data_IF_196710169928
#
_entry.id   IF_196710169928
#
_cell.length_a   1.000
_cell.length_b   1.000
_cell.length_c   1.000
_cell.angle_alpha   90.00
_cell.angle_beta   90.00
_cell.angle_gamma   90.00
#
_symmetry.space_group_name_H-M   'P 1'
#
loop_
_entity.id
_entity.type
_entity.pdbx_description
1 polymer ?
#
# COMPACT_ATOMS: atom_id res chain seq x y z
N UNK A 1 -1.09 -21.98 31.05
CA UNK A 1 -1.91 -22.00 30.03
C UNK A 1 -1.04 -20.90 29.92
N UNK A 2 -0.70 -19.73 31.23
CA UNK A 2 -0.04 -18.44 30.99
C UNK A 2 1.59 -18.96 30.38
N UNK A 3 1.91 -20.07 30.68
CA UNK A 3 3.35 -20.10 30.18
C UNK A 3 3.91 -20.26 28.56
N UNK A 4 2.91 -21.18 28.20
CA UNK A 4 2.40 -21.19 26.88
C UNK A 4 2.64 -19.67 25.90
N UNK A 5 1.82 -19.01 26.94
CA UNK A 5 1.68 -17.78 26.06
C UNK A 5 2.80 -17.17 26.02
N UNK A 6 3.72 -16.84 27.56
CA UNK A 6 4.72 -16.29 28.08
C UNK A 6 6.06 -16.73 27.15
N UNK A 7 6.10 -18.33 26.65
CA UNK A 7 7.43 -18.75 26.03
C UNK A 7 7.24 -18.40 24.28
N UNK A 8 5.86 -18.42 23.96
CA UNK A 8 5.82 -17.71 22.37
C UNK A 8 6.11 -16.42 22.50
N UNK A 9 5.38 -15.15 23.44
CA UNK A 9 6.06 -13.91 23.22
C UNK A 9 7.19 -13.67 23.27
N UNK A 10 7.99 -14.88 24.49
CA UNK A 10 9.44 -14.38 24.52
C UNK A 10 9.98 -14.99 23.32
N UNK A 11 9.57 -15.76 22.51
CA UNK A 11 10.27 -16.03 20.55
C UNK A 11 10.01 -14.98 20.49
N UNK A 12 8.82 -14.21 20.14
CA UNK A 12 8.75 -13.25 19.49
C UNK A 12 9.46 -12.06 20.03
N UNK A 13 9.58 -11.68 21.00
CA UNK A 13 10.95 -10.84 21.29
C UNK A 13 12.09 -10.75 21.18
N UNK A 14 12.54 -12.52 21.54
CA UNK A 14 13.86 -12.37 21.10
C UNK A 14 14.25 -12.66 19.12
N UNK A 15 13.41 -12.75 18.68
CA UNK A 15 12.98 -12.52 16.73
C UNK A 15 13.11 -11.13 16.80
N UNK A 16 12.33 -10.33 17.32
CA UNK A 16 12.35 -9.07 17.35
C UNK A 16 13.36 -8.61 17.56
N UNK A 17 14.10 -8.58 18.71
CA UNK A 17 15.67 -8.28 19.08
C UNK A 17 16.44 -8.24 18.52
N UNK A 18 16.46 -10.06 17.88
CA UNK A 18 17.53 -10.12 16.33
C UNK A 18 16.93 -9.31 15.05
N UNK A 19 16.20 -8.60 14.60
CA UNK A 19 15.59 -8.64 13.90
C UNK A 19 15.01 -7.03 13.44
N UNK A 20 15.21 -6.17 14.57
CA UNK A 20 14.80 -5.02 14.58
C UNK A 20 15.64 -3.92 13.58
N UNK A 21 16.37 -4.43 13.30
CA UNK A 21 17.31 -3.38 12.15
C UNK A 21 15.93 -3.36 10.56
N UNK A 22 15.80 -4.67 10.47
CA UNK A 22 14.95 -5.06 9.07
C UNK A 22 13.68 -4.52 9.73
N UNK A 23 13.07 -4.40 10.54
CA UNK A 23 11.75 -3.32 11.00
C UNK A 23 11.63 -1.77 10.77
N UNK A 24 12.70 -1.82 11.82
CA UNK A 24 13.09 -0.07 11.63
C UNK A 24 13.43 0.59 10.13
N UNK A 25 14.56 0.08 9.17
CA UNK A 25 14.59 0.00 8.13
C UNK A 25 13.02 0.57 7.43
N UNK A 26 12.25 -1.10 7.32
CA UNK A 26 11.23 -1.04 6.65
C UNK A 26 10.13 0.34 7.24
N UNK A 27 10.33 0.87 8.49
CA UNK A 27 9.33 1.93 8.81
C UNK A 27 10.30 3.28 8.42
N UNK A 28 11.43 3.71 8.28
CA UNK A 28 11.75 4.51 7.70
C UNK A 28 11.60 4.24 6.32
N UNK A 29 11.74 3.04 5.83
CA UNK A 29 11.01 3.39 3.73
C UNK A 29 9.89 3.77 4.03
N UNK A 30 9.22 3.32 4.59
CA UNK A 30 7.38 4.08 4.45
C UNK A 30 7.73 5.06 4.82
N UNK A 31 7.98 6.02 5.71
CA UNK A 31 8.35 7.25 6.26
C UNK A 31 8.83 7.90 5.20
N UNK A 32 9.74 7.63 4.45
CA UNK A 32 10.29 7.81 3.19
C UNK A 32 9.50 8.29 2.02
N UNK A 33 8.86 6.77 1.66
CA UNK A 33 7.89 7.15 1.05
C UNK A 33 7.07 8.06 0.64
N UNK A 34 6.32 8.08 2.05
CA UNK A 34 5.02 9.02 2.38
C UNK A 34 5.60 10.74 2.31
N UNK A 35 6.72 10.71 2.72
CA UNK A 35 7.54 11.77 2.04
C UNK A 35 7.49 12.51 0.92
N UNK A 36 8.06 11.49 -0.05
CA UNK A 36 8.29 11.75 -1.55
C UNK A 36 6.68 11.65 -2.16
N UNK A 37 5.95 11.10 -1.90
CA UNK A 37 4.15 11.08 -2.20
C UNK A 37 4.05 12.26 -2.17
N UNK A 38 4.15 13.11 -1.10
CA UNK A 38 3.81 14.64 -0.41
C UNK A 38 4.87 15.35 -1.12
N UNK A 39 5.58 15.26 -1.61
CA UNK A 39 6.83 15.96 -2.55
C UNK A 39 6.47 16.34 -3.68
N UNK A 40 5.85 15.00 -4.49
CA UNK A 40 5.26 14.99 -5.55
C UNK A 40 4.15 15.88 -6.14
N UNK A 41 3.03 16.08 -4.80
CA UNK A 41 2.26 16.98 -4.62
C UNK A 41 2.00 18.32 -4.43
N UNK A 42 3.05 19.29 -4.25
CA UNK A 42 4.14 20.38 -4.31
C UNK A 42 4.36 20.33 -6.05
N UNK A 43 4.75 19.42 -6.38
CA UNK A 43 5.19 19.81 -7.96
C UNK A 43 3.87 19.09 -8.93
N UNK A 44 2.75 18.77 -8.42
CA UNK A 44 1.69 18.81 -9.08
C UNK A 44 0.95 19.71 -10.24
N UNK A 45 0.91 19.64 -11.61
CA UNK A 45 0.20 20.81 -12.07
C UNK A 45 -1.27 19.84 -12.95
N UNK A 46 -2.34 20.52 -12.10
CA UNK A 46 -3.45 20.19 -12.63
C UNK A 46 -3.67 20.39 -14.42
N UNK A 47 -4.19 19.84 -14.36
CA UNK A 47 -4.51 19.47 -17.06
C UNK A 47 -5.71 18.76 -16.76
N UNK A 48 -5.91 18.33 -17.82
CA UNK A 48 -6.89 17.46 -18.52
C UNK A 48 -6.54 15.91 -18.09
N UNK A 49 -7.85 15.44 -17.64
CA UNK A 49 -7.35 14.15 -17.70
C UNK A 49 -7.00 13.30 -18.31
N UNK A 50 -6.18 11.99 -18.53
CA UNK A 50 -5.45 11.44 -19.61
C UNK A 50 -6.70 10.59 -19.93
N UNK A 51 -6.51 9.88 -21.43
CA UNK A 51 -7.50 9.11 -21.97
C UNK A 51 -6.97 7.28 -20.95
N UNK A 52 -7.97 7.09 -21.03
CA UNK A 52 -7.75 6.07 -20.41
C UNK A 52 -9.20 4.73 -20.86
N UNK A 53 -8.17 3.70 -20.77
CA UNK A 53 -9.42 2.67 -21.37
C UNK A 53 -10.11 1.83 -20.21
N UNK A 54 -9.60 1.75 -19.01
CA UNK A 54 -10.00 1.14 -17.92
C UNK A 54 -11.83 2.62 -17.76
N UNK A 55 -11.18 3.94 -17.86
CA UNK A 55 -11.94 4.91 -17.55
C UNK A 55 -13.44 4.72 -18.46
N UNK A 56 -12.87 4.00 -19.85
CA UNK A 56 -13.91 4.32 -20.59
C UNK A 56 -15.10 2.63 -20.42
N UNK A 57 -14.52 1.89 -19.74
CA UNK A 57 -14.99 0.02 -19.74
C UNK A 57 -15.91 0.27 -18.23
N UNK A 58 -15.26 1.36 -17.42
CA UNK A 58 -15.98 0.90 -16.16
C UNK A 58 -16.80 2.49 -15.91
N UNK A 59 -17.36 2.29 -15.80
CA UNK A 59 -18.80 3.25 -15.19
C UNK A 59 -18.04 3.93 -13.79
N UNK A 60 -18.10 5.09 -13.82
CA UNK A 60 -17.67 6.00 -12.93
C UNK A 60 -18.77 6.18 -11.36
N UNK A 61 -18.22 5.75 -10.30
CA UNK A 61 -18.93 5.75 -9.06
C UNK A 61 -19.48 7.03 -8.78
N UNK A 62 -18.65 7.97 -9.16
CA UNK A 62 -19.37 9.65 -8.57
C UNK A 62 -18.25 9.68 -7.60
N UNK A 63 -18.26 10.90 -6.68
CA UNK A 63 -17.85 11.58 -5.87
C UNK A 63 -18.44 10.85 -4.20
N UNK A 64 -19.56 10.93 -4.48
CA UNK A 64 -20.06 10.43 -3.22
C UNK A 64 -19.74 9.19 -2.85
N UNK A 65 -19.36 8.43 -4.00
CA UNK A 65 -19.01 6.99 -3.78
C UNK A 65 -17.52 6.58 -3.88
N UNK A 66 -17.19 7.21 -4.22
CA UNK A 66 -15.26 7.41 -4.11
C UNK A 66 -14.93 6.74 -2.78
N UNK A 67 -15.52 7.07 -1.67
CA UNK A 67 -15.16 6.23 -0.82
C UNK A 67 -14.70 4.87 -0.80
N UNK A 68 -15.70 4.00 -1.32
CA UNK A 68 -15.71 2.41 -1.32
C UNK A 68 -15.03 1.98 -1.37
N UNK A 69 -13.89 2.50 -2.53
CA UNK A 69 -12.24 2.00 -2.97
C UNK A 69 -11.64 1.87 -1.20
N UNK A 70 -11.81 2.69 -0.87
CA UNK A 70 -10.47 3.19 0.08
C UNK A 70 -11.33 1.93 1.23
N UNK A 71 -12.45 2.24 1.82
CA UNK A 71 -13.08 1.22 3.26
C UNK A 71 -12.63 -0.70 2.22
N UNK A 72 -13.27 -0.49 0.93
CA UNK A 72 -12.35 -1.86 0.98
C UNK A 72 -10.91 -2.17 0.74
N UNK A 73 -10.35 -1.34 0.96
CA UNK A 73 -8.47 -1.03 1.28
C UNK A 73 -8.51 -0.96 2.64
N UNK A 74 -8.82 -0.57 3.05
CA UNK A 74 -8.95 -0.53 4.62
C UNK A 74 -9.36 -2.19 5.46
N UNK A 75 -10.28 -2.35 4.87
CA UNK A 75 -10.88 -3.81 4.94
C UNK A 75 -9.52 -4.75 4.72
N UNK A 76 -9.35 -4.84 3.79
CA UNK A 76 -7.86 -5.79 3.81
C UNK A 76 -6.99 -5.46 4.23
N UNK A 77 -6.21 -4.55 4.67
CA UNK A 77 -5.40 -3.85 5.65
C UNK A 77 -5.65 -4.48 6.99
N UNK A 78 -6.65 -3.98 7.14
CA UNK A 78 -6.82 -4.10 8.91
C UNK A 78 -7.29 -5.74 9.18
N UNK A 79 -7.94 -6.67 7.93
CA UNK A 79 -7.77 -7.81 8.31
C UNK A 79 -6.44 -9.03 7.99
N UNK A 80 -5.81 -8.47 7.13
CA UNK A 80 -4.46 -8.74 7.04
C UNK A 80 -3.58 -8.29 8.57
N UNK A 81 -3.51 -7.41 8.82
CA UNK A 81 -2.80 -6.78 10.03
C UNK A 81 -3.47 -7.49 11.64
N UNK A 82 -4.84 -7.83 11.33
CA UNK A 82 -5.52 -8.66 12.63
C UNK A 82 -4.76 -10.20 12.09
N UNK A 83 -5.27 -10.62 11.37
CA UNK A 83 -4.12 -12.03 10.78
C UNK A 83 -3.05 -12.43 11.33
N UNK A 84 -2.54 -11.64 10.95
CA UNK A 84 -0.40 -11.65 11.91
C UNK A 84 -0.35 -11.51 12.69
N UNK A 85 -1.32 -11.31 13.74
CA UNK A 85 -1.50 -10.96 15.50
C UNK A 85 -2.43 -12.12 15.92
N UNK A 86 -3.15 -12.93 15.11
CA UNK A 86 -3.54 -14.34 15.65
C UNK A 86 -2.94 -14.93 16.00
N UNK A 87 -2.17 -15.76 16.39
CA UNK A 87 -1.16 -16.46 16.74
C UNK A 87 -1.11 -16.30 18.38
N UNK A 88 -0.98 -14.61 18.77
CA UNK A 88 -1.14 -14.45 20.09
C UNK A 88 -2.65 -14.51 21.11
N UNK A 89 -3.57 -14.98 19.80
CA UNK A 89 -4.36 -15.05 20.63
C UNK A 89 -4.93 -16.87 20.08
N UNK A 90 -4.96 -17.39 19.06
CA UNK A 90 -5.34 -18.59 19.18
C UNK A 90 -4.38 -19.69 18.71
N UNK A 91 -2.97 -19.29 19.74
CA UNK A 91 -2.10 -20.25 20.08
C UNK A 91 -1.68 -20.99 19.27
N UNK A 92 -1.56 -20.84 18.13
CA UNK A 92 -1.03 -21.32 16.62
C UNK A 92 0.13 -21.45 16.44
N UNK A 93 1.10 -22.34 16.21
CA UNK A 93 2.40 -22.56 16.04
C UNK A 93 3.14 -22.07 14.24
N UNK A 94 2.36 -21.43 13.59
CA UNK A 94 2.66 -22.02 11.71
C UNK A 94 3.21 -20.52 11.58
N UNK A 95 2.77 -19.74 12.40
CA UNK A 95 3.63 -17.94 11.61
C UNK A 95 4.20 -17.24 13.01
N UNK A 96 5.61 -16.93 12.59
CA UNK A 96 6.19 -15.69 13.42
C UNK A 96 5.65 -14.55 12.96
N UNK A 97 5.11 -13.45 13.82
CA UNK A 97 4.23 -12.19 13.30
C UNK A 97 5.77 -10.92 12.37
N UNK A 98 7.06 -11.73 13.33
CA UNK A 98 8.25 -10.66 13.56
C UNK A 98 8.44 -10.74 12.04
N UNK A 99 8.65 -12.50 11.63
CA UNK A 99 9.47 -12.45 10.23
C UNK A 99 8.87 -11.88 8.97
N UNK A 100 7.01 -12.30 9.65
CA UNK A 100 6.20 -11.91 8.45
C UNK A 100 6.30 -10.49 7.67
N UNK A 101 6.16 -9.52 9.16
CA UNK A 101 6.76 -8.57 9.03
C UNK A 101 7.99 -8.14 8.20
N UNK A 102 9.23 -8.62 8.28
CA UNK A 102 10.38 -8.03 8.32
C UNK A 102 10.09 -8.59 6.35
N UNK A 103 9.59 -9.72 6.38
CA UNK A 103 9.02 -9.83 4.31
C UNK A 103 8.04 -8.90 3.47
N UNK A 104 7.13 -8.41 4.24
CA UNK A 104 6.15 -7.92 4.23
C UNK A 104 6.87 -6.26 3.66
N UNK A 105 7.44 -6.00 5.31
CA UNK A 105 8.22 -4.89 4.98
C UNK A 105 9.51 -4.49 3.78
N UNK A 106 10.12 -5.47 3.14
CA UNK A 106 11.39 -5.74 2.52
C UNK A 106 10.55 -5.73 0.97
N UNK A 107 9.37 -6.02 0.98
CA UNK A 107 8.27 -6.17 -0.29
C UNK A 107 7.91 -4.93 -0.82
N UNK A 108 7.43 -4.12 0.33
CA UNK A 108 6.78 -2.87 0.35
C UNK A 108 7.69 -1.56 0.38
N UNK A 109 9.48 -1.70 0.86
CA UNK A 109 9.67 -0.85 0.62
C UNK A 109 10.43 -0.93 -0.90
N UNK A 110 11.18 -2.20 -1.20
CA UNK A 110 11.50 -2.57 -2.74
C UNK A 110 10.55 -1.50 -3.32
N UNK A 111 8.87 -2.23 -3.81
CA UNK A 111 7.91 -1.64 -4.19
C UNK A 111 8.13 -0.17 -4.25
N UNK A 112 7.74 0.43 -3.28
CA UNK A 112 7.56 2.17 -2.78
C UNK A 112 9.02 2.85 -3.77
N UNK A 113 10.15 1.67 -3.13
CA UNK A 113 11.06 2.89 -3.78
C UNK A 113 11.45 2.99 -5.52
N UNK A 114 10.85 1.81 -6.25
CA UNK A 114 10.68 1.44 -7.84
C UNK A 114 9.46 3.14 -8.02
N UNK A 115 8.73 2.89 -7.26
CA UNK A 115 7.23 4.12 -7.10
C UNK A 115 7.73 5.61 -7.10
N UNK A 116 8.74 6.06 -6.06
CA UNK A 116 9.45 6.74 -6.33
C UNK A 116 9.61 6.93 -7.80
N UNK A 117 10.81 6.23 -7.81
CA UNK A 117 11.16 6.47 -9.25
C UNK A 117 10.58 6.98 -10.31
N UNK A 118 9.24 6.24 -10.77
CA UNK A 118 8.20 6.64 -11.66
C UNK A 118 7.56 8.00 -11.27
N UNK A 119 7.32 8.43 -10.24
CA UNK A 119 6.06 9.31 -10.51
C UNK A 119 7.18 10.39 -10.30
N UNK A 120 8.37 10.62 -10.00
CA UNK A 120 9.07 11.89 -9.80
C UNK A 120 8.85 12.07 -11.89
N UNK A 121 9.71 11.00 -12.31
CA UNK A 121 9.84 11.25 -13.74
C UNK A 121 8.99 11.22 -14.58
N UNK A 122 7.90 11.07 -14.10
CA UNK A 122 6.77 10.81 -14.65
C UNK A 122 5.80 12.47 -15.06
N UNK A 123 5.26 12.52 -13.86
CA UNK A 123 4.64 13.77 -13.34
C UNK A 123 3.29 14.05 -13.98
N UNK A 124 2.75 13.03 -14.25
CA UNK A 124 1.04 13.40 -14.65
C UNK A 124 0.26 14.20 -13.76
N UNK A 125 -0.88 14.80 -14.99
CA UNK A 125 -1.95 15.04 -13.67
C UNK A 125 -2.98 13.99 -13.25
N UNK A 126 -3.14 13.55 -11.95
CA UNK A 126 -3.83 12.98 -11.13
C UNK A 126 -5.44 13.03 -11.79
N UNK A 127 -6.50 12.02 -11.64
CA UNK A 127 -7.59 11.68 -12.85
C UNK A 127 -8.69 11.95 -11.27
N UNK A 128 -8.06 12.17 -9.70
CA UNK A 128 -9.06 12.04 -8.80
C UNK A 128 -9.63 13.81 -8.78
N UNK A 129 -10.92 13.76 -8.34
CA UNK A 129 -11.83 14.80 -8.44
C UNK A 129 -11.16 16.02 -7.76
N UNK A 130 -11.18 15.77 -6.51
CA UNK A 130 -9.55 17.33 -5.97
C UNK A 130 -8.51 17.37 -6.92
N UNK A 131 -7.99 16.96 -7.58
CA UNK A 131 -6.51 17.18 -8.44
C UNK A 131 -6.94 17.78 -9.72
N UNK A 132 -8.19 17.85 -10.14
CA UNK A 132 -8.43 18.58 -11.39
C UNK A 132 -8.14 20.12 -11.01
N UNK A 133 -8.27 20.74 -12.23
CA UNK A 133 -8.55 21.98 -12.38
C UNK A 133 -9.33 22.86 -11.42
N UNK A 134 -9.56 24.02 -10.74
CA UNK A 134 -10.22 24.68 -10.23
C UNK A 134 -10.87 23.84 -8.59
N UNK A 135 -10.15 22.79 -8.48
CA UNK A 135 -10.19 22.43 -7.08
C UNK A 135 -9.10 22.98 -5.86
N UNK A 136 -9.48 23.77 -4.92
CA UNK A 136 -8.35 23.81 -3.97
C UNK A 136 -7.71 23.30 -3.39
N UNK A 137 -8.10 21.82 -3.75
CA UNK A 137 -7.05 20.72 -2.80
C UNK A 137 -5.97 20.20 -4.12
N UNK A 138 -6.08 20.68 -5.24
CA UNK A 138 -5.04 20.13 -6.55
C UNK A 138 -3.81 20.49 -6.62
N UNK A 139 -3.31 22.10 -5.80
CA UNK A 139 -2.03 22.16 -5.65
C UNK A 139 -1.67 22.75 -3.75
N UNK A 140 -0.93 22.13 -3.19
CA UNK A 140 -0.31 22.86 -2.27
C UNK A 140 0.41 23.85 -2.34
N UNK A 141 0.30 25.09 -1.51
CA UNK A 141 0.90 26.52 -1.23
C UNK A 141 2.49 25.80 -0.86
N UNK A 142 2.95 26.77 -1.37
CA UNK A 142 4.66 26.38 -1.25
C UNK A 142 5.01 26.45 0.68
N UNK A 143 5.25 25.49 0.81
CA UNK A 143 6.01 25.27 2.30
C UNK A 143 6.54 26.49 2.69
N UNK A 144 6.32 27.13 3.81
CA UNK A 144 7.17 28.35 4.29
C UNK A 144 8.12 27.58 5.31
N UNK A 145 7.68 26.51 6.01
CA UNK A 145 9.03 25.79 6.85
C UNK A 145 9.26 24.54 6.40
N UNK A 146 10.38 24.11 6.61
CA UNK A 146 10.51 22.50 6.46
C UNK A 146 9.93 21.86 6.92
N UNK A 147 9.64 21.84 8.60
CA UNK A 147 8.37 20.98 9.24
C UNK A 147 7.31 20.91 8.19
N UNK A 148 6.57 21.60 7.43
CA UNK A 148 5.64 21.33 6.59
C UNK A 148 5.75 19.95 5.68
N UNK A 149 7.34 20.17 4.74
CA UNK A 149 7.19 18.96 4.23
C UNK A 149 7.49 18.03 4.97
N UNK A 150 8.13 17.50 6.59
CA UNK A 150 8.48 16.53 6.71
C UNK A 150 7.66 15.83 7.55
N UNK A 151 6.20 17.02 8.12
CA UNK A 151 5.03 16.34 8.81
C UNK A 151 4.08 15.41 7.62
N UNK A 152 4.44 14.42 8.06
CA UNK A 152 2.71 13.38 6.95
C UNK A 152 1.66 13.46 7.91
N UNK A 153 0.28 14.59 7.17
CA UNK A 153 -0.58 14.51 8.05
C UNK A 153 -1.59 13.82 7.22
N UNK A 154 -2.59 12.98 8.35
CA UNK A 154 -3.46 11.95 7.56
C UNK A 154 -4.24 12.73 6.45
N UNK A 155 -4.52 14.15 6.53
CA UNK A 155 -5.14 14.68 5.47
C UNK A 155 -4.46 14.28 4.05
N UNK A 156 -3.26 14.82 4.26
CA UNK A 156 -2.08 14.55 3.19
C UNK A 156 -2.09 13.57 2.18
N UNK A 157 -2.06 12.09 3.41
CA UNK A 157 -2.38 11.00 2.74
C UNK A 157 -3.86 10.72 2.15
N UNK A 158 -4.64 10.63 2.30
CA UNK A 158 -6.08 10.70 1.72
C UNK A 158 -6.12 11.70 0.21
N UNK A 159 -5.70 12.59 0.67
CA UNK A 159 -5.68 13.88 -0.44
C UNK A 159 -4.28 14.06 -1.13
N UNK A 160 -3.51 13.22 -1.59
CA UNK A 160 -2.69 13.59 -1.98
C UNK A 160 -2.62 13.64 -3.51
N UNK A 161 -2.12 14.49 -4.14
CA UNK A 161 -2.33 14.59 -6.13
C UNK A 161 -0.80 14.36 -6.64
N UNK A 162 -0.96 14.08 -7.95
CA UNK A 162 0.31 13.91 -8.41
C UNK A 162 0.10 12.81 -9.18
N UNK A 163 1.04 12.83 -9.94
CA UNK A 163 1.61 11.11 -10.80
C UNK A 163 1.71 10.27 -9.56
N UNK A 164 0.88 9.14 -9.26
CA UNK A 164 1.06 8.04 -8.31
C UNK A 164 1.36 6.94 -8.94
N UNK A 165 1.66 7.00 -10.11
CA UNK A 165 2.28 5.49 -10.99
C UNK A 165 3.37 4.90 -9.95
N UNK A 166 3.36 3.37 -9.33
CA UNK A 166 2.32 2.31 -9.23
C UNK A 166 0.77 2.54 -8.31
N UNK A 167 -0.28 2.19 -8.14
CA UNK A 167 -1.19 2.52 -6.94
C UNK A 167 -0.66 1.94 -5.87
N UNK A 168 -0.60 2.59 -4.80
CA UNK A 168 -0.20 2.27 -3.37
C UNK A 168 -0.91 1.22 -3.00
N UNK A 169 -2.30 1.29 -2.72
CA UNK A 169 -3.55 0.74 -2.29
C UNK A 169 -3.27 -0.63 -3.08
N UNK A 170 -2.77 -0.79 -4.66
CA UNK A 170 -2.76 -2.17 -5.21
C UNK A 170 -1.21 -3.07 -4.13
N UNK A 171 -0.04 -2.01 -4.24
CA UNK A 171 1.11 -2.37 -3.50
C UNK A 171 0.71 -3.04 -2.15
N UNK A 172 0.02 -2.35 -1.62
CA UNK A 172 -0.10 -3.01 -0.53
C UNK A 172 -1.43 -4.37 -0.41
N UNK A 173 -2.53 -3.77 -1.03
CA UNK A 173 -2.97 -5.00 -1.48
C UNK A 173 -2.77 -6.51 -1.93
N UNK A 174 -2.27 -6.54 -3.02
CA UNK A 174 -1.12 -7.66 -3.45
C UNK A 174 -0.04 -7.93 -2.26
N UNK A 175 0.60 -7.72 -2.22
CA UNK A 175 1.44 -7.70 -0.88
C UNK A 175 0.88 -8.67 -0.29
N UNK A 176 -0.01 -8.49 0.86
CA UNK A 176 -1.09 -8.83 1.86
C UNK A 176 -1.34 -10.15 1.37
N UNK A 177 -2.10 -10.05 -0.30
CA UNK A 177 -2.61 -11.40 -0.54
C UNK A 177 -1.57 -12.30 -1.07
N UNK A 178 -0.84 -12.19 -1.29
CA UNK A 178 0.63 -13.30 -1.46
C UNK A 178 0.89 -13.56 -0.50
N UNK A 179 1.51 -12.32 0.65
CA UNK A 179 1.67 -13.20 1.92
C UNK A 179 0.47 -14.19 2.53
N UNK A 180 -0.44 -13.46 2.44
CA UNK A 180 -1.40 -14.69 3.07
C UNK A 180 -2.04 -16.33 2.15
N UNK A 181 -1.65 -15.97 0.88
CA UNK A 181 -1.53 -16.71 0.02
C UNK A 181 0.03 -17.94 0.40
N UNK A 182 0.39 -17.68 0.74
CA UNK A 182 2.38 -18.66 1.23
C UNK A 182 1.85 -19.03 2.53
N UNK A 183 1.89 -18.44 3.38
CA UNK A 183 1.44 -18.61 4.98
C UNK A 183 0.16 -19.07 5.13
N UNK A 184 -0.97 -18.81 4.74
CA UNK A 184 -2.17 -18.69 5.22
C UNK A 184 -2.48 -20.45 5.03
N UNK A 185 -3.46 -21.04 6.23
CA UNK A 185 -3.98 -22.28 5.68
C UNK A 185 -5.16 -22.44 4.97
N UNK A 186 -6.58 -21.26 4.71
CA UNK A 186 -7.83 -21.30 4.82
C UNK A 186 -7.97 -21.29 3.09
N UNK A 187 -8.16 -22.45 2.39
CA UNK A 187 -7.84 -21.95 0.88
C UNK A 187 -9.30 -21.06 0.52
N UNK A 188 -10.51 -20.98 1.00
CA UNK A 188 -11.28 -20.29 0.84
C UNK A 188 -10.98 -18.84 1.50
N UNK A 189 -10.31 -18.87 2.35
CA UNK A 189 -9.92 -17.18 2.28
C UNK A 189 -8.71 -16.71 1.22
N UNK A 190 -8.06 -17.39 0.86
CA UNK A 190 -6.98 -16.98 -0.28
C UNK A 190 -8.25 -16.71 -1.19
N UNK A 191 -8.93 -17.28 -1.64
CA UNK A 191 -10.04 -17.40 -2.93
C UNK A 191 -10.54 -15.97 -3.16
N UNK A 192 -11.01 -15.56 -1.71
CA UNK A 192 -11.67 -14.60 -1.10
C UNK A 192 -10.94 -13.33 -1.13
N UNK A 193 -9.64 -13.98 -0.64
CA UNK A 193 -8.67 -12.43 -1.32
C UNK A 193 -8.40 -12.28 -2.13
N UNK A 194 -7.85 -13.11 -3.15
CA UNK A 194 -7.56 -12.47 -4.53
C UNK A 194 -8.76 -11.59 -5.00
N UNK A 195 -10.02 -12.71 -5.20
CA UNK A 195 -11.21 -11.96 -5.44
C UNK A 195 -11.60 -10.43 -5.25
N UNK A 196 -11.36 -10.07 -3.83
CA UNK A 196 -11.29 -8.62 -3.32
C UNK A 196 -9.85 -7.89 -4.00
N UNK A 197 -9.01 -8.11 -3.91
CA UNK A 197 -8.06 -7.48 -5.27
C UNK A 197 -8.43 -7.31 -6.48
N UNK A 198 -9.19 -8.52 -7.01
CA UNK A 198 -9.66 -8.10 -8.53
C UNK A 198 -10.91 -7.07 -8.37
N UNK A 199 -11.91 -6.97 -7.94
CA UNK A 199 -12.54 -6.01 -7.42
C UNK A 199 -12.61 -4.62 -6.79
N UNK A 200 -11.01 -4.52 -5.91
CA UNK A 200 -10.56 -3.25 -5.31
C UNK A 200 -9.71 -2.88 -6.61
N UNK A 201 -9.28 -3.34 -7.62
CA UNK A 201 -9.02 -2.97 -8.95
C UNK A 201 -9.47 -2.46 -9.56
N UNK A 202 -10.74 -2.68 -10.10
CA UNK A 202 -11.70 -2.10 -10.48
C UNK A 202 -12.59 -0.79 -10.03
N UNK A 203 -12.80 -1.18 -8.62
CA UNK A 203 -13.14 0.25 -7.89
C UNK A 203 -12.13 1.07 -7.71
N UNK A 204 -10.83 1.17 -7.67
CA UNK A 204 -10.09 1.43 -7.82
C UNK A 204 -10.30 2.67 -9.12
N UNK A 205 -10.31 2.44 -10.35
CA UNK A 205 -10.05 3.29 -11.54
C UNK A 205 -11.92 3.44 -11.35
N UNK A 206 -12.55 2.63 -11.30
CA UNK A 206 -13.87 3.40 -11.41
C UNK A 206 -14.38 4.95 -10.40
N UNK A 207 -13.75 4.37 -9.17
CA UNK A 207 -13.31 5.89 -8.48
C UNK A 207 -12.72 7.33 -8.73
N UNK A 208 -12.16 6.98 -10.08
CA UNK A 208 -10.92 7.93 -10.91
C UNK A 208 -9.81 8.22 -9.65
N UNK A 209 -9.36 7.25 -8.77
CA UNK A 209 -8.46 7.43 -8.19
C UNK A 209 -6.90 7.60 -8.58
N UNK A 210 -6.92 6.69 -9.40
CA UNK A 210 -5.44 6.07 -10.21
C UNK A 210 -6.18 5.47 -11.57
N UNK A 211 -5.92 5.93 -12.64
CA UNK A 211 -5.29 5.53 -14.19
C UNK A 211 -5.35 3.80 -14.07
N UNK A 212 -5.70 3.19 -14.67
CA UNK A 212 -5.56 2.05 -15.24
C UNK A 212 -4.28 1.18 -15.08
N UNK A 213 -3.33 2.31 -15.69
CA UNK A 213 -1.97 2.47 -16.29
C UNK A 213 -1.32 1.40 -14.30
N UNK A 214 -1.88 2.93 -13.62
CA UNK A 214 -0.89 2.63 -12.49
C UNK A 214 -1.38 1.28 -11.54
N UNK A 215 -2.23 0.57 -11.91
CA UNK A 215 -3.24 -0.59 -11.60
C UNK A 215 -2.20 -1.80 -11.77
N UNK A 216 -2.41 -1.62 -13.41
CA UNK A 216 -2.02 -2.59 -14.02
C UNK A 216 0.07 -3.07 -13.91
N UNK A 217 0.60 -1.71 -14.03
CA UNK A 217 1.73 -1.49 -13.57
C UNK A 217 2.10 -2.25 -12.12
N UNK A 218 0.98 -2.26 -11.09
CA UNK A 218 1.01 -2.69 -9.83
C UNK A 218 1.22 -4.52 -9.73
N UNK A 219 0.35 -4.43 -10.53
CA UNK A 219 0.03 -5.72 -10.78
C UNK A 219 1.27 -6.59 -11.62
N UNK A 220 2.11 -6.42 -12.45
CA UNK A 220 3.22 -6.34 -12.75
C UNK A 220 4.54 -6.37 -11.89
N UNK A 221 4.98 -5.56 -11.15
CA UNK A 221 6.07 -5.02 -10.18
C UNK A 221 5.97 -5.43 -9.17
N UNK A 222 4.94 -6.01 -8.63
CA UNK A 222 4.69 -6.56 -7.36
C UNK A 222 5.20 -7.64 -7.08
N UNK A 223 4.66 -8.86 -8.13
CA UNK A 223 4.30 -9.93 -9.02
C UNK A 223 5.87 -10.10 -8.93
N UNK A 224 7.33 -9.07 -9.65
CA UNK A 224 7.85 -9.49 -9.79
C UNK A 224 9.13 -9.44 -8.75
N UNK A 225 8.85 -8.38 -7.89
CA UNK A 225 9.72 -7.98 -6.52
C UNK A 225 9.46 -9.03 -5.68
N UNK A 226 8.29 -9.66 -5.53
CA UNK A 226 7.74 -10.74 -4.42
C UNK A 226 8.90 -11.42 -5.26
N UNK A 227 8.82 -11.94 -6.08
CA UNK A 227 9.36 -13.49 -7.07
C UNK A 227 10.76 -13.41 -6.64
N UNK A 228 11.40 -11.95 -6.92
CA UNK A 228 12.58 -11.61 -6.71
C UNK A 228 13.55 -11.87 -5.33
N UNK A 229 12.95 -11.42 -4.24
CA UNK A 229 12.95 -10.52 -3.20
C UNK A 229 12.61 -12.07 -2.54
N UNK A 230 11.63 -12.65 -2.37
CA UNK A 230 11.88 -14.21 -1.56
C UNK A 230 12.63 -15.51 -2.03
N UNK A 231 13.63 -14.99 -3.09
CA UNK A 231 15.01 -16.09 -3.50
C UNK A 231 15.92 -15.78 -2.81
N UNK A 232 15.93 -14.23 -2.44
CA UNK A 232 17.33 -13.28 -1.62
C UNK A 232 17.11 -13.94 -0.17
N UNK A 233 15.62 -13.66 0.49
CA UNK A 233 15.59 -13.60 1.63
C UNK A 233 15.89 -15.49 2.45
N UNK A 234 16.48 -15.25 3.60
CA UNK A 234 16.55 -16.94 4.42
C UNK A 234 15.38 -17.18 4.68
N UNK A 235 14.73 -18.50 4.07
CA UNK A 235 13.63 -19.50 4.52
C UNK A 235 13.08 -19.29 6.32
#
# INVERSE_FOLDING_TARGET
MEEIFAAETTTEINLLAENWKYIFGGLIGQYIHGLAARGVHYFHRPGPTLQDAGFFLLPELGQDRAYISETVFTFVFLSFVLWTFHPFILKNKKIYTVLIWCRVLAFLVACQFLRIITFYSTQLPGPNYHCREGSKLARLPRPDNIFEVLLIVPRGVLYGCGDLIFSSHMIFSLVFVRTYHKYGTRLFVKQIAWLTVIIQSLLIVASRKHYTVDVVVAWYTVNLVVFFIDKTLPG
#
